data_IF_739961169304
#
_entry.id   IF_739961169304
#
_cell.length_a   1.000
_cell.length_b   1.000
_cell.length_c   1.000
_cell.angle_alpha   90.00
_cell.angle_beta   90.00
_cell.angle_gamma   90.00
#
_symmetry.space_group_name_H-M   'P 1'
#
loop_
_entity.id
_entity.type
_entity.pdbx_description
1 polymer ?
#
# COMPACT_ATOMS: atom_id res chain seq x y z
N UNK A 1 16.47 3.20 -14.49
CA UNK A 1 15.63 4.34 -14.61
C UNK A 1 15.98 5.39 -13.09
N UNK A 2 15.15 6.29 -13.97
CA UNK A 2 15.47 7.90 -12.39
C UNK A 2 14.06 8.55 -12.15
N UNK A 3 13.87 9.23 -11.87
CA UNK A 3 12.74 10.21 -11.71
C UNK A 3 13.66 11.75 -12.04
N UNK A 4 12.79 12.29 -12.80
CA UNK A 4 13.38 14.07 -13.77
C UNK A 4 13.08 14.53 -11.83
N UNK A 5 14.32 15.38 -11.83
CA UNK A 5 15.09 15.99 -10.87
C UNK A 5 15.71 15.33 -9.55
N UNK A 6 15.56 14.01 -9.59
CA UNK A 6 16.30 13.28 -8.25
C UNK A 6 17.58 12.57 -9.01
N UNK A 7 18.42 12.91 -8.14
CA UNK A 7 19.92 12.98 -9.04
C UNK A 7 20.72 11.47 -8.50
N UNK A 8 19.69 10.25 -8.48
CA UNK A 8 20.16 8.85 -7.67
C UNK A 8 19.31 7.79 -9.13
N UNK A 9 19.62 6.42 -9.19
CA UNK A 9 19.42 5.42 -10.11
C UNK A 9 18.04 4.85 -9.05
N UNK A 10 17.06 4.84 -9.24
CA UNK A 10 15.67 4.47 -8.32
C UNK A 10 16.06 2.89 -8.79
N UNK A 11 15.79 2.33 -10.20
CA UNK A 11 16.15 1.09 -10.47
C UNK A 11 17.31 1.10 -11.54
N UNK A 12 18.22 -0.12 -11.54
CA UNK A 12 19.16 -0.20 -12.49
C UNK A 12 20.23 -1.10 -11.88
N UNK A 13 21.28 -0.84 -12.41
CA UNK A 13 22.70 -1.74 -11.86
C UNK A 13 23.73 -0.78 -11.84
N UNK A 14 25.40 -1.13 -11.47
CA UNK A 14 26.57 -1.02 -11.64
C UNK A 14 27.03 -1.83 -12.39
N UNK A 15 28.54 -1.97 -12.10
CA UNK A 15 29.27 -2.59 -12.88
C UNK A 15 29.33 -4.29 -12.06
N UNK A 16 28.64 -4.36 -10.70
CA UNK A 16 28.85 -5.85 -10.06
C UNK A 16 27.45 -6.58 -9.65
N UNK A 17 26.14 -5.52 -9.28
CA UNK A 17 24.97 -5.69 -9.30
C UNK A 17 23.94 -5.57 -9.97
N UNK A 18 22.79 -5.18 -9.91
CA UNK A 18 21.61 -5.15 -10.44
C UNK A 18 20.45 -5.19 -9.22
N UNK A 19 19.50 -4.13 -9.53
CA UNK A 19 18.47 -4.18 -8.45
C UNK A 19 17.41 -3.51 -9.05
N UNK A 20 16.14 -4.37 -8.57
CA UNK A 20 15.10 -3.46 -8.56
C UNK A 20 13.78 -3.23 -7.31
N UNK A 21 12.79 -2.63 -7.08
CA UNK A 21 11.88 -2.24 -6.07
C UNK A 21 10.74 -2.70 -6.88
N UNK A 22 9.48 -3.08 -5.57
CA UNK A 22 8.41 -3.17 -5.20
C UNK A 22 7.86 -2.49 -4.07
N UNK A 23 6.68 -1.78 -4.26
CA UNK A 23 6.34 -1.18 -3.05
C UNK A 23 5.65 -2.19 -2.07
N UNK A 24 6.06 -2.19 -0.56
CA UNK A 24 5.81 -2.75 0.55
C UNK A 24 4.24 -2.21 0.79
N UNK A 25 3.97 -1.40 0.98
CA UNK A 25 2.58 -1.10 1.24
C UNK A 25 2.78 -0.67 2.83
N UNK A 26 3.74 -0.54 3.31
CA UNK A 26 3.75 -0.26 4.85
C UNK A 26 2.61 0.93 5.53
N UNK A 27 2.56 0.35 6.73
CA UNK A 27 1.14 1.40 7.14
C UNK A 27 2.41 2.00 8.42
N UNK A 28 2.86 3.31 7.82
CA UNK A 28 4.05 4.24 8.09
C UNK A 28 3.17 5.51 8.25
N UNK A 29 1.67 5.69 8.24
CA UNK A 29 0.90 7.22 8.66
C UNK A 29 0.21 6.70 9.59
N UNK A 30 0.13 7.91 10.68
CA UNK A 30 -0.94 7.75 11.89
C UNK A 30 -1.44 8.83 11.82
N UNK A 31 -2.63 9.06 11.95
CA UNK A 31 -3.67 10.07 12.62
C UNK A 31 -3.40 10.07 14.03
N UNK A 32 -2.99 11.48 14.30
CA UNK A 32 -3.82 12.06 15.81
C UNK A 32 -4.65 12.91 15.88
N UNK A 33 -5.92 12.46 16.48
CA UNK A 33 -6.68 13.81 17.60
C UNK A 33 -6.06 14.37 18.35
N UNK A 34 -5.69 15.53 18.04
CA UNK A 34 -4.47 16.81 19.13
C UNK A 34 -6.59 17.65 20.22
N UNK A 35 -6.55 17.82 20.77
CA UNK A 35 -7.48 18.55 21.58
C UNK A 35 -6.80 20.38 21.46
N UNK A 36 -7.70 21.11 21.92
CA UNK A 36 -7.49 22.44 22.53
C UNK A 36 -7.78 22.24 23.49
N UNK A 37 -6.49 23.44 24.08
CA UNK A 37 -6.31 23.69 25.68
C UNK A 37 -7.47 24.60 25.89
N UNK A 38 -8.66 24.36 26.38
CA UNK A 38 -9.85 25.14 27.35
C UNK A 38 -10.07 25.92 25.68
N UNK A 39 -10.58 27.29 25.97
CA UNK A 39 -10.72 28.03 24.62
C UNK A 39 -9.60 28.95 24.16
N UNK A 40 -8.31 28.64 24.15
CA UNK A 40 -6.89 28.99 23.63
C UNK A 40 -6.69 27.87 22.24
N UNK A 41 -7.16 28.64 21.01
CA UNK A 41 -6.98 28.01 19.89
C UNK A 41 -5.16 27.91 19.65
N UNK A 42 -4.17 28.19 20.44
CA UNK A 42 -2.79 28.71 20.19
C UNK A 42 -2.36 27.34 20.91
N UNK A 43 -2.85 26.65 21.36
CA UNK A 43 -2.66 25.25 22.35
C UNK A 43 -3.17 24.29 22.52
N UNK A 44 -2.72 23.09 22.34
CA UNK A 44 -3.22 21.63 22.53
C UNK A 44 -2.78 20.74 23.66
N UNK A 45 -3.29 19.84 23.97
CA UNK A 45 -2.94 18.84 24.83
C UNK A 45 -2.46 18.05 24.43
N UNK A 46 -1.34 17.56 25.84
CA UNK A 46 -0.23 16.46 25.79
C UNK A 46 -0.71 15.71 26.57
N UNK A 47 0.40 13.94 26.92
CA UNK A 47 0.32 13.77 27.86
C UNK A 47 1.01 14.28 29.12
N UNK A 48 2.04 15.56 29.05
CA UNK A 48 2.51 16.07 29.97
C UNK A 48 1.95 17.46 30.68
N UNK A 49 0.94 17.64 29.86
CA UNK A 49 0.10 19.03 30.21
C UNK A 49 -0.01 19.64 28.87
N UNK A 50 0.60 21.05 28.31
CA UNK A 50 -0.04 21.31 27.34
C UNK A 50 0.98 21.51 26.40
N UNK A 51 1.04 22.12 24.98
CA UNK A 51 2.29 22.54 23.89
C UNK A 51 1.26 23.79 23.36
N UNK A 52 2.09 24.68 22.38
CA UNK A 52 2.03 25.60 21.55
C UNK A 52 1.99 24.77 20.46
N UNK A 53 1.03 24.55 19.25
CA UNK A 53 1.07 24.36 18.02
C UNK A 53 2.25 25.58 17.24
N UNK A 54 3.16 25.21 16.56
CA UNK A 54 4.03 25.66 15.24
C UNK A 54 2.73 26.19 14.69
N UNK A 55 3.27 27.22 14.14
CA UNK A 55 2.57 28.52 13.64
C UNK A 55 3.50 29.13 12.08
N UNK A 56 2.79 29.05 10.79
CA UNK A 56 3.74 29.40 10.33
C UNK A 56 3.04 30.14 8.77
N UNK A 57 2.46 31.50 8.14
CA UNK A 57 1.75 31.64 7.18
C UNK A 57 2.86 31.19 5.79
N UNK A 58 1.56 30.44 4.60
CA UNK A 58 2.08 29.93 4.06
C UNK A 58 0.82 30.90 2.44
N UNK A 59 1.99 31.31 1.45
CA UNK A 59 1.24 32.05 0.52
C UNK A 59 1.14 31.32 -0.86
N UNK A 60 0.21 30.68 -1.45
CA UNK A 60 -0.15 30.24 -2.16
C UNK A 60 -0.34 31.17 -3.15
N UNK A 61 0.27 31.31 -4.53
CA UNK A 61 0.47 32.42 -5.55
C UNK A 61 -0.28 31.76 -6.80
N UNK A 62 -2.23 32.28 -7.04
CA UNK A 62 -2.62 31.69 -8.19
C UNK A 62 -2.47 32.43 -9.52
N UNK A 63 -1.67 32.06 -10.60
CA UNK A 63 -2.01 32.41 -11.61
C UNK A 63 -3.11 33.30 -11.95
N UNK A 64 -3.05 34.39 -12.34
CA UNK A 64 -4.40 35.36 -12.42
C UNK A 64 -5.51 35.41 -11.86
N UNK A 65 -5.41 34.72 -10.17
CA UNK A 65 -6.31 35.24 -9.35
C UNK A 65 -5.17 36.11 -8.20
N UNK A 66 -6.82 36.35 -7.11
CA UNK A 66 -5.41 36.75 -5.87
C UNK A 66 -4.72 35.11 -5.09
N UNK A 67 -3.84 35.82 -4.55
CA UNK A 67 -2.86 34.95 -3.61
C UNK A 67 -4.16 33.82 -2.05
N UNK A 68 -3.64 32.83 -1.87
CA UNK A 68 -4.39 32.25 -0.79
C UNK A 68 -3.76 32.24 0.32
N UNK A 69 -3.58 33.01 0.60
CA UNK A 69 -3.14 32.88 2.31
C UNK A 69 -3.63 31.93 3.27
N UNK A 70 -2.77 30.73 3.66
CA UNK A 70 -3.33 29.57 4.67
C UNK A 70 -1.96 29.77 5.65
N UNK A 71 -2.70 29.85 6.78
CA UNK A 71 -1.81 29.40 8.01
C UNK A 71 -1.42 27.70 8.32
N UNK A 72 -0.84 27.16 8.59
CA UNK A 72 -0.40 26.16 8.39
C UNK A 72 0.48 26.09 10.37
N UNK A 73 -0.58 24.97 10.69
CA UNK A 73 -0.11 24.50 12.07
C UNK A 73 0.44 23.17 12.01
N UNK A 74 1.42 23.21 13.25
CA UNK A 74 2.28 21.50 13.34
C UNK A 74 2.20 21.09 15.03
N UNK A 75 1.74 20.00 15.37
CA UNK A 75 2.32 19.90 16.59
C UNK A 75 3.11 18.16 16.34
N UNK A 76 3.58 17.87 17.37
CA UNK A 76 4.59 16.71 18.14
C UNK A 76 4.37 15.71 17.04
N UNK A 77 2.89 15.80 16.51
CA UNK A 77 2.80 14.48 15.74
C UNK A 77 3.13 14.93 14.51
N UNK A 78 2.95 16.49 13.58
CA UNK A 78 3.59 16.28 12.47
C UNK A 78 2.23 17.34 12.11
N UNK A 79 1.79 17.98 10.93
CA UNK A 79 1.01 19.08 9.84
C UNK A 79 -0.74 18.88 10.67
N UNK A 80 -1.13 19.55 11.17
CA UNK A 80 -3.03 19.89 11.05
C UNK A 80 -3.41 19.38 9.74
N UNK A 81 -3.58 18.33 9.35
CA UNK A 81 -4.34 18.43 8.23
C UNK A 81 -5.55 18.69 7.95
N UNK A 82 -6.49 18.45 9.30
CA UNK A 82 -7.75 18.93 9.38
C UNK A 82 -8.10 20.45 8.74
N UNK A 83 -6.94 21.39 8.90
CA UNK A 83 -7.27 23.09 8.63
C UNK A 83 -7.12 22.86 7.07
N UNK A 84 -6.51 21.97 6.21
CA UNK A 84 -6.34 22.40 4.72
C UNK A 84 -7.64 21.31 4.03
N UNK A 85 -7.98 20.84 4.53
CA UNK A 85 -9.18 19.90 3.79
C UNK A 85 -10.40 19.64 4.86
N UNK A 86 -11.58 19.83 4.18
CA UNK A 86 -13.08 19.84 4.62
C UNK A 86 -13.18 18.26 4.65
N UNK A 87 -12.89 17.14 3.81
CA UNK A 87 -13.06 15.83 4.44
C UNK A 87 -12.58 15.51 6.21
N UNK A 88 -11.44 16.09 6.31
CA UNK A 88 -10.64 15.79 7.17
C UNK A 88 -11.13 17.25 8.74
N UNK A 89 -11.45 18.25 8.39
CA UNK A 89 -12.08 18.93 9.31
C UNK A 89 -13.63 17.97 9.53
N UNK A 90 -14.42 17.51 8.83
CA UNK A 90 -15.55 16.88 9.36
C UNK A 90 -15.26 16.02 9.87
N UNK A 91 -14.09 15.03 10.30
CA UNK A 91 -13.62 14.14 10.82
C UNK A 91 -13.49 14.02 12.30
N UNK A 92 -13.46 15.13 12.91
CA UNK A 92 -12.72 16.15 14.16
C UNK A 92 -14.11 16.64 14.42
N UNK A 93 -14.13 16.44 16.24
CA UNK A 93 -14.91 17.39 16.88
C UNK A 93 -14.83 19.30 17.16
N UNK A 94 -15.59 19.38 17.34
CA UNK A 94 -15.51 21.03 17.71
C UNK A 94 -14.23 21.22 18.91
N UNK A 95 -13.04 22.04 18.29
CA UNK A 95 -12.43 21.83 19.48
C UNK A 95 -10.77 20.76 19.26
N UNK A 96 -11.29 20.17 17.98
CA UNK A 96 -10.06 18.62 17.71
C UNK A 96 -9.86 19.52 17.01
N UNK A 97 -8.65 18.72 16.21
CA UNK A 97 -7.98 18.75 14.94
C UNK A 97 -7.45 17.79 14.31
N UNK A 98 -7.04 17.49 13.87
CA UNK A 98 -6.30 15.99 12.63
C UNK A 98 -5.14 16.50 12.49
N UNK A 99 -3.67 15.91 13.11
CA UNK A 99 -2.48 15.87 12.93
C UNK A 99 -2.01 14.62 11.99
N UNK A 100 -1.23 14.47 11.31
CA UNK A 100 -0.56 13.49 10.30
C UNK A 100 1.10 13.36 11.22
N UNK A 101 0.75 11.78 11.41
CA UNK A 101 2.61 11.69 11.45
C UNK A 101 2.94 10.82 10.33
N UNK A 102 3.94 10.93 9.58
CA UNK A 102 4.70 9.82 8.41
C UNK A 102 6.04 9.81 8.38
N UNK A 103 6.42 8.85 8.49
CA UNK A 103 7.79 8.62 8.41
C UNK A 103 8.75 9.64 7.22
N UNK A 104 7.77 9.26 5.65
CA UNK A 104 8.47 10.97 5.10
C UNK A 104 8.44 12.04 5.54
N UNK A 105 8.17 12.28 6.45
CA UNK A 105 8.01 13.98 6.94
C UNK A 105 9.03 14.04 7.91
N UNK A 106 9.84 12.92 8.06
CA UNK A 106 10.75 13.25 9.05
C UNK A 106 11.78 14.33 8.45
N UNK A 107 12.49 15.13 9.98
CA UNK A 107 13.54 16.08 9.26
C UNK A 107 14.81 15.33 9.06
N UNK A 108 15.50 14.14 9.22
CA UNK A 108 16.22 13.50 9.34
C UNK A 108 16.36 12.34 7.75
N UNK A 109 15.53 12.67 6.99
CA UNK A 109 15.05 11.65 6.05
C UNK A 109 17.28 11.85 4.85
N UNK A 110 17.39 10.52 5.11
CA UNK A 110 18.95 10.40 4.72
C UNK A 110 18.56 9.33 3.16
N UNK A 111 17.54 9.24 2.74
CA UNK A 111 17.27 8.11 1.78
C UNK A 111 17.94 8.55 0.13
N UNK A 112 17.77 10.13 -0.18
CA UNK A 112 19.03 10.50 -1.42
C UNK A 112 20.49 9.86 -1.06
N UNK A 113 20.82 10.01 0.16
CA UNK A 113 22.12 9.76 0.76
C UNK A 113 22.23 8.07 0.36
N UNK A 114 21.05 7.36 0.28
CA UNK A 114 20.78 5.81 0.23
C UNK A 114 21.53 5.56 -1.44
N UNK A 115 20.61 6.59 -2.14
CA UNK A 115 21.08 6.40 -3.63
C UNK A 115 22.04 6.44 -4.37
N UNK A 116 23.16 7.22 -3.78
CA UNK A 116 24.63 7.77 -4.18
C UNK A 116 25.45 6.52 -3.38
N UNK A 117 25.56 6.03 -2.47
CA UNK A 117 25.97 5.02 -1.73
C UNK A 117 25.47 3.67 -2.42
N UNK A 118 24.77 3.27 -2.86
CA UNK A 118 23.73 2.14 -3.62
C UNK A 118 24.52 2.57 -5.29
N UNK A 119 24.79 3.60 -5.81
CA UNK A 119 25.51 4.00 -6.88
C UNK A 119 26.83 3.39 -6.84
N UNK A 120 27.47 3.14 -5.75
CA UNK A 120 28.98 3.14 -5.60
C UNK A 120 29.25 1.64 -5.09
N UNK A 121 28.19 1.10 -4.27
CA UNK A 121 28.40 -0.40 -3.84
C UNK A 121 28.92 -1.81 -4.53
N UNK A 122 30.12 -1.90 -3.99
CA UNK A 122 30.95 -3.05 -4.68
C UNK A 122 30.52 -4.34 -4.51
N UNK A 123 29.41 -4.53 -3.49
CA UNK A 123 29.07 -5.76 -2.74
C UNK A 123 27.44 -5.84 -2.09
N UNK A 124 27.08 -6.92 -1.94
CA UNK A 124 26.02 -7.06 -1.53
C UNK A 124 25.91 -6.15 -0.01
N UNK A 125 27.13 -6.69 0.97
CA UNK A 125 27.38 -6.03 2.22
C UNK A 125 27.52 -4.13 2.28
N UNK A 126 28.25 -3.92 0.91
CA UNK A 126 27.93 -2.53 1.00
C UNK A 126 26.95 -1.82 0.55
N UNK A 127 26.28 -2.64 -0.41
CA UNK A 127 24.42 -2.15 -0.87
C UNK A 127 23.79 -2.07 0.21
N UNK A 128 23.60 -3.37 1.07
CA UNK A 128 22.80 -3.73 2.71
C UNK A 128 23.09 -2.38 3.57
N UNK A 129 24.68 -1.88 3.81
CA UNK A 129 25.14 -0.89 4.10
C UNK A 129 24.46 0.31 4.03
N UNK A 130 24.53 0.82 2.39
CA UNK A 130 23.93 1.76 1.69
C UNK A 130 22.34 1.89 2.02
N UNK A 131 21.38 0.71 1.97
CA UNK A 131 20.19 1.05 2.41
C UNK A 131 19.71 0.90 3.78
N UNK A 132 20.87 1.51 4.67
CA UNK A 132 20.43 1.67 6.14
C UNK A 132 20.37 3.11 6.48
N UNK A 133 20.48 3.75 5.43
CA UNK A 133 19.84 5.50 5.14
C UNK A 133 18.97 5.65 4.29
N UNK A 134 17.95 4.07 3.67
CA UNK A 134 16.99 4.30 3.36
C UNK A 134 15.92 4.52 4.33
N UNK A 135 15.63 5.60 4.20
CA UNK A 135 14.19 6.27 5.59
C UNK A 135 12.83 5.81 4.45
N UNK A 136 12.65 6.38 3.87
CA UNK A 136 11.19 6.24 3.42
C UNK A 136 11.24 6.47 1.87
N UNK A 137 10.12 6.16 0.81
CA UNK A 137 8.84 5.34 1.52
C UNK A 137 9.17 3.91 1.43
N UNK A 138 9.05 3.02 2.21
CA UNK A 138 9.64 1.45 2.12
C UNK A 138 9.19 0.92 0.91
N UNK A 139 10.59 0.61 0.53
CA UNK A 139 10.54 -0.45 -0.73
C UNK A 139 10.56 -2.07 -0.41
N UNK A 140 10.05 -2.93 -1.20
CA UNK A 140 10.89 -4.45 -1.49
C UNK A 140 12.37 -4.04 -2.63
N UNK A 141 13.28 -4.21 -2.02
CA UNK A 141 14.83 -4.37 -3.10
C UNK A 141 14.83 -5.23 -3.31
N UNK A 142 15.22 -5.54 -4.47
CA UNK A 142 15.58 -6.89 -4.64
C UNK A 142 16.98 -6.67 -5.66
N UNK A 143 17.90 -7.32 -5.45
CA UNK A 143 19.38 -7.38 -6.19
C UNK A 143 19.78 -8.83 -6.60
N UNK A 144 20.51 -8.44 -7.95
CA UNK A 144 21.42 -9.77 -8.22
C UNK A 144 22.64 -9.18 -8.45
N UNK A 145 23.69 -10.06 -7.96
CA UNK A 145 24.86 -10.13 -8.20
C UNK A 145 25.60 -11.03 -9.39
N UNK A 146 26.40 -10.43 -10.03
CA UNK A 146 27.40 -10.74 -11.06
C UNK A 146 27.77 -12.48 -10.72
N UNK A 147 27.99 -12.65 -9.78
CA UNK A 147 28.78 -14.15 -9.40
C UNK A 147 26.98 -14.95 -8.97
N UNK A 148 25.78 -14.69 -9.29
CA UNK A 148 24.76 -15.54 -9.44
C UNK A 148 23.89 -15.27 -8.25
N UNK A 149 24.20 -14.34 -6.95
CA UNK A 149 24.09 -14.25 -5.89
C UNK A 149 22.71 -13.53 -6.01
N UNK A 150 21.62 -13.69 -5.34
CA UNK A 150 20.33 -13.00 -4.72
C UNK A 150 20.13 -12.46 -3.60
N UNK A 151 19.23 -11.49 -3.73
CA UNK A 151 19.22 -10.55 -1.87
C UNK A 151 18.07 -10.10 -2.53
N UNK A 152 17.24 -9.77 -1.12
CA UNK A 152 16.36 -9.11 -0.74
C UNK A 152 16.50 -8.47 0.50
N UNK A 153 15.84 -7.36 0.71
CA UNK A 153 15.57 -6.28 1.92
C UNK A 153 14.46 -5.31 1.63
N UNK A 154 13.76 -5.40 2.77
CA UNK A 154 12.57 -3.84 2.24
C UNK A 154 12.85 -3.25 3.32
N UNK A 155 13.95 -2.08 2.77
CA UNK A 155 14.63 -1.28 3.67
C UNK A 155 13.33 0.30 3.89
N UNK A 156 13.21 0.79 4.74
CA UNK A 156 12.37 2.05 5.44
C UNK A 156 11.92 2.13 6.89
N UNK A 157 11.62 3.01 7.17
CA UNK A 157 11.24 2.93 8.67
C UNK A 157 9.80 2.88 8.83
N UNK A 158 9.98 2.12 9.71
CA UNK A 158 8.51 1.26 10.30
C UNK A 158 8.06 1.69 11.54
N UNK A 159 7.45 2.61 12.02
CA UNK A 159 6.97 2.83 13.65
C UNK A 159 6.74 1.86 14.49
N UNK A 160 7.11 1.45 15.54
CA UNK A 160 6.73 1.07 16.79
C UNK A 160 6.03 1.48 17.94
N UNK A 161 4.54 1.15 17.54
CA UNK A 161 3.61 2.55 18.14
C UNK A 161 3.16 1.75 19.50
N UNK A 162 3.67 2.97 20.93
CA UNK A 162 3.33 2.60 22.24
C UNK A 162 2.32 1.26 22.46
N UNK A 163 1.11 1.71 22.06
CA UNK A 163 -0.19 0.84 21.45
C UNK A 163 -0.94 0.65 20.16
N UNK A 164 -1.72 -0.21 19.93
CA UNK A 164 -2.47 -0.49 18.82
C UNK A 164 -1.68 -0.64 17.65
N UNK A 165 -2.46 -0.71 16.14
CA UNK A 165 -1.51 -0.36 15.08
C UNK A 165 -2.28 0.38 13.89
N UNK A 166 -2.12 1.34 14.53
CA UNK A 166 -2.45 2.78 13.14
C UNK A 166 -3.70 2.24 12.82
N UNK A 167 -4.70 1.48 13.09
CA UNK A 167 -5.91 1.66 12.28
C UNK A 167 -7.26 2.44 12.30
N UNK A 168 -6.95 3.29 13.94
CA UNK A 168 -7.90 4.79 13.76
C UNK A 168 -6.54 5.69 14.26
N UNK A 169 -7.21 6.67 13.98
CA UNK A 169 -6.70 8.12 14.43
C UNK A 169 -6.90 7.64 16.13
N UNK A 170 -5.19 7.83 16.91
CA UNK A 170 -5.20 8.06 18.00
C UNK A 170 -5.50 9.52 19.07
N UNK A 171 -5.39 9.32 20.27
CA UNK A 171 -6.16 10.21 21.05
C UNK A 171 -4.27 11.07 21.41
N UNK A 172 -4.13 12.09 20.76
CA UNK A 172 -2.94 12.77 20.82
C UNK A 172 -2.39 13.13 22.27
N UNK A 173 -3.35 13.53 23.06
CA UNK A 173 -3.25 14.15 24.41
C UNK A 173 -2.77 13.05 25.44
N UNK A 174 -3.01 11.75 24.98
CA UNK A 174 -2.88 10.46 26.38
C UNK A 174 -1.42 9.91 26.13
N UNK A 175 -0.85 10.24 24.59
CA UNK A 175 0.72 8.99 24.43
C UNK A 175 0.09 7.73 24.13
N UNK A 176 -0.92 7.53 23.62
CA UNK A 176 -1.10 5.88 24.29
C UNK A 176 -1.06 5.16 22.42
N UNK A 177 -0.98 6.31 21.77
CA UNK A 177 -0.77 5.97 19.84
C UNK A 177 0.69 6.63 19.73
N UNK A 178 1.45 7.24 20.72
CA UNK A 178 2.98 7.65 20.31
C UNK A 178 3.88 6.58 19.40
N UNK A 179 4.68 7.04 18.49
CA UNK A 179 5.92 6.18 18.06
C UNK A 179 6.78 6.26 18.84
N UNK A 180 7.00 4.57 19.21
CA UNK A 180 8.14 4.45 20.66
C UNK A 180 9.82 4.46 20.06
N UNK A 181 9.59 4.32 18.73
CA UNK A 181 10.90 3.99 17.73
C UNK A 181 10.54 3.12 17.02
N UNK A 182 11.56 2.85 15.91
CA UNK A 182 11.44 2.45 14.61
C UNK A 182 11.41 1.36 14.44
N UNK A 183 11.15 -0.07 13.94
CA UNK A 183 11.81 -1.08 13.33
C UNK A 183 13.43 -1.33 13.08
N UNK A 184 14.63 -1.70 13.77
CA UNK A 184 15.83 -1.51 13.67
C UNK A 184 15.93 -2.27 11.78
N UNK A 185 17.16 -1.82 11.76
CA UNK A 185 17.02 -1.87 10.28
C UNK A 185 17.26 -3.35 10.00
N UNK A 186 18.18 -4.50 10.84
CA UNK A 186 18.54 -5.58 10.74
C UNK A 186 17.65 -6.87 11.37
N UNK A 187 16.04 -6.32 11.50
CA UNK A 187 15.08 -6.93 11.89
C UNK A 187 13.92 -6.62 10.73
N UNK A 188 14.24 -5.57 10.07
CA UNK A 188 13.75 -5.44 8.86
C UNK A 188 13.07 -6.63 7.77
N UNK A 189 12.44 -6.96 6.91
CA UNK A 189 12.59 -8.16 5.98
C UNK A 189 13.50 -8.32 5.20
N UNK A 190 14.34 -9.14 5.61
CA UNK A 190 15.43 -9.70 4.45
C UNK A 190 15.50 -11.24 4.22
N UNK A 191 16.15 -11.36 2.81
CA UNK A 191 16.40 -13.09 2.28
C UNK A 191 18.07 -12.94 1.51
N UNK A 192 18.63 -13.76 1.62
CA UNK A 192 19.38 -14.19 1.33
C UNK A 192 19.76 -15.20 0.56
N UNK A 193 20.32 -15.61 -0.79
CA UNK A 193 20.03 -16.51 -1.35
C UNK A 193 19.46 -17.77 -0.98
N UNK A 194 18.20 -17.85 -1.40
CA UNK A 194 17.29 -18.87 -0.87
C UNK A 194 17.35 -19.90 -1.43
N UNK A 195 17.34 -21.20 -1.09
CA UNK A 195 17.33 -22.36 -1.57
C UNK A 195 16.63 -22.62 -2.98
N UNK A 196 15.51 -22.01 -3.11
CA UNK A 196 14.98 -21.80 -4.81
C UNK A 196 15.58 -21.12 -5.73
N UNK A 197 16.67 -20.30 -5.77
CA UNK A 197 17.73 -19.29 -5.91
C UNK A 197 16.84 -18.15 -6.75
N UNK A 198 15.29 -18.30 -6.41
CA UNK A 198 14.66 -16.82 -6.92
C UNK A 198 14.04 -16.57 -6.13
N UNK A 199 13.85 -15.01 -5.96
CA UNK A 199 13.13 -13.53 -5.00
C UNK A 199 12.15 -13.00 -5.96
N UNK A 200 11.04 -12.99 -5.63
CA UNK A 200 9.58 -12.73 -6.33
C UNK A 200 9.11 -11.42 -5.37
N UNK A 201 8.77 -10.72 -5.90
CA UNK A 201 8.16 -9.28 -5.06
C UNK A 201 7.38 -8.70 -6.03
N UNK A 202 5.76 -8.94 -5.58
CA UNK A 202 4.54 -7.87 -6.23
C UNK A 202 3.47 -7.84 -5.33
N UNK A 203 4.45 -6.93 -4.11
CA UNK A 203 3.98 -6.27 -2.94
C UNK A 203 2.80 -7.43 -2.37
N UNK A 204 2.75 -8.51 -2.44
CA UNK A 204 2.29 -9.19 -1.48
C UNK A 204 3.04 -9.80 -0.10
N UNK A 205 2.20 -10.24 0.62
CA UNK A 205 2.57 -10.17 2.07
C UNK A 205 4.14 -10.87 1.54
N UNK A 206 5.58 -10.50 2.67
CA UNK A 206 6.86 -10.28 2.50
C UNK A 206 7.32 -10.80 3.79
N UNK A 207 6.31 -11.49 5.12
CA UNK A 207 6.84 -11.34 6.42
C UNK A 207 6.11 -12.87 6.83
N UNK A 208 6.38 -13.93 7.02
CA UNK A 208 6.14 -14.78 7.83
C UNK A 208 5.07 -14.57 9.26
N UNK A 209 4.31 -15.96 9.79
CA UNK A 209 3.01 -15.47 10.26
C UNK A 209 4.10 -15.06 12.08
N UNK A 210 4.68 -15.48 12.51
CA UNK A 210 5.61 -15.53 13.02
C UNK A 210 6.74 -14.10 12.89
N UNK A 211 6.57 -13.05 12.35
CA UNK A 211 7.64 -11.83 12.24
C UNK A 211 7.13 -10.77 13.26
N UNK A 212 7.80 -10.18 14.12
CA UNK A 212 7.24 -9.60 15.32
C UNK A 212 7.13 -8.27 15.20
N UNK A 213 7.27 -7.87 14.17
CA UNK A 213 6.54 -6.27 13.85
C UNK A 213 5.48 -6.19 12.65
N UNK A 214 4.48 -5.14 13.31
CA UNK A 214 3.99 -4.94 12.77
C UNK A 214 4.20 -3.82 11.28
N UNK A 215 3.80 -4.34 9.67
CA UNK A 215 4.22 -3.72 8.45
C UNK A 215 2.70 -3.02 8.18
N UNK A 216 1.98 -4.16 7.99
CA UNK A 216 0.64 -3.27 6.88
C UNK A 216 -0.30 -4.47 7.53
N UNK A 217 -1.63 -4.09 7.41
CA UNK A 217 -2.99 -5.09 7.12
C UNK A 217 -3.23 -5.18 5.71
N UNK A 218 -2.48 -4.23 4.86
CA UNK A 218 -3.03 -4.01 3.47
C UNK A 218 -2.36 -4.78 2.31
N UNK A 219 -1.85 -5.98 2.42
CA UNK A 219 -0.96 -6.81 1.38
C UNK A 219 -1.84 -7.08 0.17
N UNK A 220 -1.04 -6.47 -0.97
CA UNK A 220 -2.01 -7.71 -1.88
C UNK A 220 -2.06 -8.61 -1.72
N UNK A 221 -3.24 -8.97 -3.26
CA UNK A 221 -3.44 -10.55 -2.89
C UNK A 221 -2.01 -11.18 -3.66
N UNK A 222 -1.60 -12.48 -3.31
CA UNK A 222 -0.39 -13.07 -3.98
C UNK A 222 -0.58 -13.58 -5.19
N UNK A 223 -1.82 -13.25 -6.16
CA UNK A 223 -1.86 -13.60 -7.24
C UNK A 223 -0.85 -13.03 -8.45
N UNK A 224 0.11 -11.83 -8.92
CA UNK A 224 0.76 -12.00 -9.42
C UNK A 224 2.76 -12.12 -9.22
N UNK A 225 2.67 -12.62 -7.84
CA UNK A 225 3.72 -13.19 -7.43
C UNK A 225 3.62 -14.89 -7.55
N UNK A 226 2.54 -15.40 -7.60
CA UNK A 226 2.70 -16.77 -7.79
C UNK A 226 2.63 -17.35 -9.18
N UNK A 227 2.21 -15.91 -10.40
CA UNK A 227 1.96 -16.40 -11.61
C UNK A 227 3.79 -16.02 -12.06
N UNK A 228 4.29 -14.68 -11.30
CA UNK A 228 5.39 -14.79 -11.90
C UNK A 228 6.52 -15.87 -11.16
N UNK A 229 6.54 -16.56 -10.35
CA UNK A 229 6.89 -17.58 -9.78
C UNK A 229 6.54 -18.93 -10.43
N UNK A 230 5.82 -19.26 -10.66
CA UNK A 230 5.13 -20.20 -12.19
C UNK A 230 6.16 -20.22 -13.18
N UNK A 231 5.59 -18.83 -13.99
CA UNK A 231 6.85 -18.18 -15.22
C UNK A 231 7.85 -18.40 -14.61
N UNK A 232 8.71 -18.05 -13.38
CA UNK A 232 9.92 -18.73 -13.71
C UNK A 232 10.50 -20.09 -13.35
N UNK A 233 9.30 -20.95 -12.38
CA UNK A 233 9.78 -22.15 -12.39
C UNK A 233 9.07 -23.29 -13.34
N UNK A 234 8.65 -22.68 -14.67
CA UNK A 234 8.64 -23.16 -15.92
C UNK A 234 9.86 -23.38 -16.61
N UNK A 235 11.24 -22.98 -16.48
CA UNK A 235 12.03 -23.22 -17.07
C UNK A 235 13.28 -22.80 -16.21
N UNK A 236 14.24 -24.13 -16.16
CA UNK A 236 15.81 -24.06 -15.52
C UNK A 236 16.51 -23.21 -15.94
N UNK A 237 16.29 -22.14 -17.70
CA UNK A 237 17.00 -21.54 -17.95
C UNK A 237 15.75 -20.76 -18.58
N UNK A 238 16.35 -19.39 -18.20
CA UNK A 238 15.71 -17.89 -18.69
C UNK A 238 16.74 -17.11 -20.00
N UNK A 239 15.88 -16.83 -20.81
CA UNK A 239 16.28 -15.85 -21.98
C UNK A 239 16.11 -14.51 -21.88
N UNK A 240 16.74 -13.33 -22.66
CA UNK A 240 16.19 -12.09 -22.64
C UNK A 240 14.48 -12.08 -22.96
N UNK A 241 14.27 -13.34 -24.30
CA UNK A 241 12.85 -13.57 -24.68
C UNK A 241 11.63 -14.15 -23.64
N UNK A 242 12.20 -14.68 -23.03
CA UNK A 242 11.65 -15.39 -21.87
C UNK A 242 11.26 -14.49 -21.09
N UNK A 243 12.12 -13.71 -19.87
CA UNK A 243 11.73 -12.24 -19.11
C UNK A 243 11.09 -11.42 -20.16
N UNK A 244 10.76 -10.58 -20.99
CA UNK A 244 10.11 -9.90 -21.75
C UNK A 244 8.70 -10.98 -22.05
N UNK A 245 8.46 -12.07 -22.07
CA UNK A 245 7.08 -12.74 -21.98
C UNK A 245 6.42 -12.50 -20.71
N UNK A 246 7.43 -12.72 -19.49
CA UNK A 246 7.07 -12.31 -18.20
C UNK A 246 6.48 -11.32 -17.40
N UNK A 247 7.24 -10.38 -18.46
CA UNK A 247 6.94 -8.92 -18.06
C UNK A 247 5.78 -8.34 -19.09
N UNK A 248 5.30 -8.94 -20.24
CA UNK A 248 4.12 -8.73 -20.70
C UNK A 248 2.86 -9.69 -20.70
N UNK A 249 2.82 -10.87 -19.42
CA UNK A 249 2.11 -11.69 -19.12
C UNK A 249 0.63 -11.14 -18.71
N UNK A 250 -0.31 -11.73 -18.89
CA UNK A 250 -1.85 -11.14 -19.17
C UNK A 250 -2.41 -12.09 -18.21
N UNK A 251 -2.23 -12.94 -17.77
CA UNK A 251 -2.57 -13.94 -17.54
C UNK A 251 -3.48 -13.60 -15.93
N UNK A 252 -4.45 -13.85 -16.02
CA UNK A 252 -5.40 -13.18 -14.49
C UNK A 252 -5.80 -14.38 -13.84
N UNK A 253 -4.40 -14.44 -12.84
CA UNK A 253 -4.64 -15.50 -11.45
C UNK A 253 -5.98 -15.05 -10.32
N UNK A 254 -6.44 -13.69 -10.44
CA UNK A 254 -7.40 -13.49 -9.80
C UNK A 254 -8.99 -13.96 -10.45
N UNK A 255 -9.11 -13.83 -12.27
CA UNK A 255 -10.05 -14.29 -12.46
C UNK A 255 -10.08 -15.48 -12.48
N UNK A 256 -9.25 -16.26 -12.68
CA UNK A 256 -9.62 -17.99 -12.49
C UNK A 256 -9.75 -18.34 -10.36
N UNK A 257 -9.48 -17.49 -10.07
CA UNK A 257 -9.75 -18.07 -8.51
C UNK A 257 -11.44 -17.89 -8.77
N UNK A 258 -12.43 -16.66 -9.13
CA UNK A 258 -13.42 -16.25 -8.84
C UNK A 258 -14.23 -16.50 -10.32
N UNK A 259 -13.80 -17.25 -11.23
CA UNK A 259 -14.43 -17.95 -12.04
C UNK A 259 -15.35 -19.11 -11.67
N UNK A 260 -14.73 -19.98 -10.87
CA UNK A 260 -15.45 -21.27 -10.39
C UNK A 260 -16.72 -20.75 -9.59
N UNK A 261 -16.54 -19.79 -8.91
CA UNK A 261 -17.76 -19.34 -7.89
C UNK A 261 -18.70 -18.44 -8.69
N UNK A 262 -18.50 -17.74 -9.61
CA UNK A 262 -19.41 -16.73 -10.77
C UNK A 262 -20.08 -17.92 -11.50
N UNK A 263 -19.48 -19.04 -11.90
CA UNK A 263 -20.11 -20.08 -12.82
C UNK A 263 -20.93 -21.03 -12.01
N UNK A 264 -20.45 -21.26 -10.44
CA UNK A 264 -21.64 -22.17 -9.93
C UNK A 264 -23.11 -21.72 -9.93
N UNK A 265 -23.32 -20.63 -10.53
CA UNK A 265 -24.61 -19.73 -10.40
C UNK A 265 -25.11 -20.19 -11.93
N UNK A 266 -26.36 -20.71 -11.98
CA UNK A 266 -27.58 -20.93 -13.11
C UNK A 266 -28.24 -19.21 -13.80
N UNK A 267 -27.26 -18.99 -15.02
CA UNK A 267 -27.43 -17.73 -15.54
C UNK A 267 -28.95 -17.53 -15.89
N UNK A 268 -29.59 -16.61 -16.25
CA UNK A 268 -31.24 -16.40 -16.80
C UNK A 268 -30.66 -15.99 -17.93
N UNK A 269 -32.13 -15.85 -18.76
CA UNK A 269 -31.78 -15.90 -20.37
C UNK A 269 -30.91 -14.64 -20.98
N UNK A 270 -30.57 -13.45 -20.23
CA UNK A 270 -29.97 -12.39 -20.58
C UNK A 270 -28.29 -12.54 -20.18
N UNK A 271 -28.44 -13.20 -19.02
CA UNK A 271 -26.48 -13.78 -18.67
C UNK A 271 -26.20 -14.55 -18.88
N UNK A 272 -26.96 -15.73 -20.27
CA UNK A 272 -26.34 -17.30 -20.77
C UNK A 272 -25.53 -17.03 -22.06
N UNK A 273 -25.58 -16.06 -22.52
CA UNK A 273 -24.01 -15.88 -23.27
C UNK A 273 -22.98 -15.58 -22.95
N UNK A 274 -22.83 -14.14 -22.05
CA UNK A 274 -21.67 -14.34 -20.98
C UNK A 274 -21.38 -15.05 -20.05
N UNK A 275 -22.09 -16.39 -19.68
CA UNK A 275 -21.30 -17.09 -18.80
C UNK A 275 -21.07 -18.38 -19.55
N UNK A 276 -21.92 -18.55 -20.76
CA UNK A 276 -20.86 -19.78 -21.95
C UNK A 276 -19.17 -19.30 -22.44
N UNK A 277 -19.27 -17.79 -22.46
CA UNK A 277 -18.18 -17.47 -23.08
C UNK A 277 -17.07 -17.13 -22.02
N UNK A 278 -17.46 -16.80 -20.36
CA UNK A 278 -16.87 -16.90 -19.34
C UNK A 278 -16.41 -18.32 -18.90
N UNK A 279 -17.32 -19.43 -19.29
CA UNK A 279 -16.89 -20.75 -19.13
C UNK A 279 -15.85 -21.59 -19.81
N UNK A 280 -15.19 -21.02 -20.91
CA UNK A 280 -14.57 -21.23 -21.73
C UNK A 280 -12.94 -20.44 -21.38
N UNK A 281 -13.30 -19.38 -20.99
CA UNK A 281 -12.38 -18.36 -21.04
C UNK A 281 -10.99 -19.18 -19.79
N UNK A 282 -9.70 -18.58 -20.49
CA UNK A 282 -8.75 -19.58 -19.65
C UNK A 282 -7.94 -18.41 -19.04
N UNK A 283 -8.82 -17.09 -18.74
CA UNK A 283 -8.69 -16.32 -17.82
C UNK A 283 -7.09 -15.27 -17.84
N UNK A 284 -6.65 -15.42 -20.05
CA UNK A 284 -6.01 -14.38 -20.11
C UNK A 284 -6.40 -13.21 -20.30
N UNK A 285 -5.94 -11.84 -19.96
CA UNK A 285 -6.61 -10.73 -19.82
C UNK A 285 -6.15 -9.79 -21.53
N UNK A 286 -5.99 -10.69 -22.62
CA UNK A 286 -6.20 -10.15 -23.70
C UNK A 286 -6.75 -8.58 -24.43
N UNK A 287 -6.12 -8.08 -24.65
CA UNK A 287 -7.32 -6.87 -25.43
C UNK A 287 -8.07 -6.83 -26.35
N UNK A 288 -7.78 -8.17 -27.57
CA UNK A 288 -8.87 -8.50 -28.46
C UNK A 288 -9.71 -9.63 -28.19
N UNK A 289 -10.10 -10.11 -26.71
CA UNK A 289 -10.89 -10.94 -26.28
C UNK A 289 -12.28 -10.34 -25.59
N UNK A 290 -13.31 -10.83 -25.29
CA UNK A 290 -14.37 -10.65 -25.21
C UNK A 290 -14.60 -10.12 -23.19
N UNK A 291 -14.20 -11.59 -23.17
CA UNK A 291 -13.86 -12.18 -21.65
C UNK A 291 -13.38 -11.34 -20.97
N UNK A 292 -12.53 -10.96 -20.79
CA UNK A 292 -11.73 -9.94 -19.57
C UNK A 292 -12.68 -9.12 -19.42
N UNK A 293 -13.74 -8.01 -20.34
CA UNK A 293 -14.80 -6.90 -20.23
C UNK A 293 -15.99 -7.69 -19.45
N UNK A 294 -16.56 -8.60 -19.99
CA UNK A 294 -17.72 -9.41 -19.31
C UNK A 294 -17.05 -9.97 -17.89
N UNK A 295 -15.92 -10.05 -17.32
CA UNK A 295 -15.60 -10.83 -15.89
C UNK A 295 -15.03 -9.48 -15.07
N UNK A 296 -14.72 -8.59 -15.74
CA UNK A 296 -14.59 -7.25 -15.18
C UNK A 296 -15.69 -6.67 -14.88
N UNK A 297 -17.23 -6.56 -15.63
CA UNK A 297 -17.85 -6.11 -15.50
C UNK A 297 -18.79 -6.20 -14.43
N UNK A 298 -19.30 -7.84 -14.59
CA UNK A 298 -19.42 -8.44 -13.44
C UNK A 298 -18.61 -8.60 -12.30
N UNK A 299 -17.44 -8.27 -11.46
CA UNK A 299 -16.55 -8.47 -10.86
C UNK A 299 -17.43 -6.54 -10.11
N UNK A 300 -17.33 -5.69 -10.93
CA UNK A 300 -17.29 -4.62 -10.89
C UNK A 300 -19.16 -4.06 -10.27
N UNK A 301 -20.12 -5.15 -11.15
CA UNK A 301 -21.31 -4.82 -10.16
C UNK A 301 -21.35 -5.39 -8.91
N UNK A 302 -20.63 -6.51 -8.60
CA UNK A 302 -20.95 -7.79 -7.91
C UNK A 302 -20.09 -7.20 -6.33
N UNK A 303 -18.66 -6.27 -6.72
CA UNK A 303 -18.33 -5.35 -5.55
C UNK A 303 -19.53 -4.20 -5.16
N UNK A 304 -20.11 -3.90 -5.89
CA UNK A 304 -21.29 -2.67 -5.89
C UNK A 304 -22.55 -3.40 -5.12
N UNK A 305 -22.31 -4.52 -5.20
CA UNK A 305 -23.90 -4.70 -4.55
C UNK A 305 -23.89 -5.37 -3.23
N UNK A 306 -22.35 -6.10 -3.27
CA UNK A 306 -22.18 -6.40 -1.71
C UNK A 306 -21.93 -5.64 -0.70
N UNK A 307 -21.80 -4.64 -0.88
CA UNK A 307 -21.78 -2.97 0.05
C UNK A 307 -22.07 -2.03 -0.24
N UNK A 308 -22.59 -1.79 -1.18
CA UNK A 308 -23.91 -0.11 -1.68
C UNK A 308 -24.93 0.04 -0.19
N UNK A 309 -25.46 -0.88 -0.13
CA UNK A 309 -26.56 -0.78 0.93
C UNK A 309 -26.25 -0.80 2.61
N UNK A 310 -25.13 -1.22 2.62
CA UNK A 310 -24.40 -0.93 4.11
C UNK A 310 -23.72 0.68 4.24
N UNK A 311 -22.90 0.90 3.62
CA UNK A 311 -22.45 2.36 2.59
C UNK A 311 -23.48 3.65 2.89
N UNK A 312 -24.46 3.42 2.50
CA UNK A 312 -25.49 4.18 1.62
C UNK A 312 -24.31 5.50 1.07
N UNK A 313 -24.96 7.04 1.58
CA UNK A 313 -24.18 7.77 1.06
C UNK A 313 -22.73 8.00 0.99
N UNK A 314 -22.48 7.04 1.60
CA UNK A 314 -20.78 6.73 2.16
C UNK A 314 -20.10 6.27 1.12
N UNK A 315 -21.09 5.53 -0.21
CA UNK A 315 -20.23 4.17 -0.67
C UNK A 315 -18.98 5.37 -1.90
N UNK A 316 -19.34 6.10 -2.92
CA UNK A 316 -19.01 6.76 -3.53
C UNK A 316 -17.34 7.35 -3.38
N UNK A 317 -17.63 7.58 -1.55
CA UNK A 317 -16.47 8.26 -1.76
C UNK A 317 -15.11 7.35 -1.12
N UNK A 318 -15.87 6.17 -0.72
CA UNK A 318 -14.77 4.67 -0.12
C UNK A 318 -14.86 3.58 -1.48
N UNK A 319 -15.67 3.77 -2.58
CA UNK A 319 -15.68 2.91 -3.61
C UNK A 319 -14.41 2.74 -4.08
N UNK A 320 -14.05 1.23 -4.20
CA UNK A 320 -12.96 0.75 -4.77
C UNK A 320 -12.94 -1.02 -4.84
N UNK A 321 -11.77 -1.35 -5.98
CA UNK A 321 -12.10 -2.97 -6.55
C UNK A 321 -11.18 -3.61 -5.11
N UNK A 322 -11.99 -4.29 -4.51
CA UNK A 322 -11.45 -4.75 -3.17
C UNK A 322 -11.39 -6.22 -3.08
N UNK A 323 -10.19 -6.88 -4.01
CA UNK A 323 -10.21 -8.47 -4.58
C UNK A 323 -10.73 -9.13 -3.44
N UNK A 324 -9.34 -9.21 -2.26
CA UNK A 324 -9.48 -9.47 -1.12
C UNK A 324 -10.70 -9.69 -0.25
N UNK A 325 -11.41 -8.75 0.19
CA UNK A 325 -12.60 -8.28 0.92
C UNK A 325 -14.09 -9.06 -0.14
N UNK A 326 -13.89 -8.71 -1.60
CA UNK A 326 -15.40 -9.79 -2.50
C UNK A 326 -14.96 -11.22 -2.58
N UNK A 327 -13.63 -11.73 -2.37
CA UNK A 327 -13.29 -13.28 -2.37
C UNK A 327 -13.58 -13.69 -1.51
N UNK A 328 -13.20 -13.19 -0.07
CA UNK A 328 -13.39 -13.72 1.55
C UNK A 328 -15.03 -13.85 1.46
N UNK A 329 -15.86 -12.91 1.20
CA UNK A 329 -17.12 -12.58 1.37
C UNK A 329 -17.65 -13.56 0.44
N UNK A 330 -17.73 -13.95 -0.31
CA UNK A 330 -18.22 -15.19 -1.43
C UNK A 330 -17.51 -16.28 -1.03
N UNK A 331 -16.92 -16.60 -0.10
CA UNK A 331 -16.15 -17.81 0.52
C UNK A 331 -16.38 -18.23 1.55
N UNK A 332 -16.67 -17.38 2.35
CA UNK A 332 -16.90 -17.61 4.33
C UNK A 332 -17.37 -16.30 4.82
N UNK A 333 -17.43 -14.98 4.31
CA UNK A 333 -18.04 -13.83 5.02
C UNK A 333 -19.10 -13.33 4.54
N UNK A 334 -19.97 -14.17 4.37
CA UNK A 334 -21.31 -13.95 3.68
C UNK A 334 -22.32 -13.18 4.46
N UNK A 335 -22.24 -12.15 5.54
CA UNK A 335 -23.38 -11.64 5.97
C UNK A 335 -23.01 -10.22 5.36
N UNK A 336 -21.76 -10.20 4.41
CA UNK A 336 -22.22 -8.90 3.14
C UNK A 336 -22.93 -8.95 1.53
N UNK A 337 -22.88 -10.30 1.54
CA UNK A 337 -24.23 -11.19 0.68
C UNK A 337 -25.54 -10.24 0.69
N UNK A 338 -26.31 -10.04 1.92
CA UNK A 338 -27.28 -9.36 2.56
C UNK A 338 -27.53 -8.19 1.97
N UNK A 339 -28.75 -8.15 1.49
CA UNK A 339 -29.01 -6.71 1.11
C UNK A 339 -29.96 -6.41 2.21
N UNK A 340 -29.14 -5.41 3.16
CA UNK A 340 -29.82 -4.75 4.43
C UNK A 340 -31.47 -3.99 4.10
N UNK A 341 -31.89 -3.49 2.84
CA UNK A 341 -32.87 -2.95 2.52
C UNK A 341 -33.93 -3.89 2.11
N UNK A 342 -33.89 -5.16 1.93
CA UNK A 342 -34.47 -6.08 1.84
C UNK A 342 -34.95 -7.13 2.97
N UNK A 343 -36.49 -7.66 3.32
CA UNK A 343 -37.00 -8.59 4.15
C UNK A 343 -36.00 -10.01 3.92
N UNK A 344 -36.23 -10.32 2.80
CA UNK A 344 -35.48 -11.76 3.00
C UNK A 344 -33.80 -11.47 3.17
N UNK A 345 -32.94 -12.78 3.92
CA UNK A 345 -31.47 -12.56 4.06
C UNK A 345 -30.60 -12.91 2.76
N UNK A 346 -29.79 -12.50 1.94
CA UNK A 346 -29.92 -12.84 0.69
C UNK A 346 -28.47 -13.49 1.14
N UNK A 347 -27.89 -15.10 0.54
CA UNK A 347 -26.50 -15.83 1.17
C UNK A 347 -25.78 -16.16 0.10
#
# INVERSE_FOLDING_TARGET
ATLPGIPVIIVGRNQVQAWGITNTGPDVQDFFIEKTYENDPSQYLTPDGTARFFTRDETIRVKKSPDVVMQIRETRHGPVISDASPPHANAVSDGESLALAWTALSHDDTTLQAGFYLADAKSWTEMKAALEYFIAPQQNFVSAHIDGEVHFVAPGRIPIRRNGNGWLPSAGWTGDGDWVGTVPFHELPHQDNPDTGMIVTANQKIVDADYPYFITREWAMPYRADRIKALLTSSSNHTIESYKHIQTDVESNMAKSFLPLMLAVTPDSNAKEAHNLLSRWDGSMDKDSIEPLLFHTWYRELTRFLYTDELGDKFDAVWSRRPNFVYRTLVGESQWCDDVRTDPIES
#
